data_IF_255472120305
#
_entry.id   IF_255472120305
#
_cell.length_a   1.000
_cell.length_b   1.000
_cell.length_c   1.000
_cell.angle_alpha   90.00
_cell.angle_beta   90.00
_cell.angle_gamma   90.00
#
_symmetry.space_group_name_H-M   'P 1'
#
loop_
_entity.id
_entity.type
_entity.pdbx_description
1 polymer ?
#
# COMPACT_ATOMS: atom_id res chain seq x y z
N UNK A 1 29.36 -8.32 -14.41
CA UNK A 1 30.86 -8.35 -13.63
C UNK A 1 30.94 -8.33 -12.14
N UNK A 2 30.67 -9.27 -11.36
CA UNK A 2 30.16 -8.61 -9.93
C UNK A 2 31.65 -8.35 -9.12
N UNK A 3 31.13 -7.17 -8.30
CA UNK A 3 31.97 -6.07 -7.99
C UNK A 3 32.83 -6.61 -6.92
N UNK A 4 34.57 -6.91 -7.13
CA UNK A 4 35.51 -7.25 -6.21
C UNK A 4 35.08 -5.78 -5.37
N UNK A 5 34.51 -6.14 -3.90
CA UNK A 5 34.64 -5.38 -2.68
C UNK A 5 35.95 -5.89 -2.14
N UNK A 6 36.38 -4.94 -1.71
CA UNK A 6 37.73 -4.93 -0.63
C UNK A 6 37.19 -4.95 0.82
N UNK A 7 37.92 -5.43 1.91
CA UNK A 7 37.40 -6.20 2.97
C UNK A 7 36.97 -4.98 4.09
N UNK A 8 36.68 -3.33 3.72
CA UNK A 8 36.94 -2.01 3.95
C UNK A 8 34.82 -2.10 3.80
N UNK A 9 34.43 -2.60 2.75
CA UNK A 9 33.34 -2.45 1.83
C UNK A 9 32.33 -3.46 2.38
N UNK A 10 32.95 -4.74 2.78
CA UNK A 10 32.77 -5.73 3.20
C UNK A 10 31.90 -5.86 4.86
N UNK A 11 32.95 -4.78 5.99
CA UNK A 11 32.85 -4.54 7.19
C UNK A 11 31.74 -3.70 6.95
N UNK A 12 31.58 -2.87 6.01
CA UNK A 12 30.73 -1.18 6.03
C UNK A 12 28.83 -2.37 5.92
N UNK A 13 29.01 -3.67 5.17
CA UNK A 13 27.73 -4.61 5.15
C UNK A 13 27.44 -4.79 6.22
N UNK A 14 28.14 -5.37 6.68
CA UNK A 14 28.04 -5.90 8.10
C UNK A 14 27.85 -5.36 9.28
N UNK A 15 27.99 -3.76 9.40
CA UNK A 15 27.94 -3.06 10.51
C UNK A 15 26.63 -2.11 10.05
N UNK A 16 26.29 -2.29 8.88
CA UNK A 16 25.11 -2.17 8.21
C UNK A 16 23.79 -2.83 8.74
N UNK A 17 23.86 -3.89 8.84
CA UNK A 17 23.48 -5.36 9.09
C UNK A 17 23.28 -5.45 11.05
N UNK A 18 24.52 -4.94 11.52
CA UNK A 18 24.11 -5.02 13.12
C UNK A 18 23.19 -3.99 13.46
N UNK A 19 23.36 -2.54 12.62
CA UNK A 19 22.63 -1.57 12.54
C UNK A 19 21.07 -1.96 12.84
N UNK A 20 20.75 -2.61 11.64
CA UNK A 20 19.24 -2.92 11.52
C UNK A 20 19.18 -3.99 12.40
N UNK A 21 19.71 -4.74 12.99
CA UNK A 21 19.59 -5.37 14.17
C UNK A 21 18.95 -5.13 15.45
N UNK A 22 19.94 -3.91 16.22
CA UNK A 22 19.47 -3.34 16.95
C UNK A 22 18.31 -2.13 16.51
N UNK A 23 17.68 -1.61 15.74
CA UNK A 23 16.68 -1.01 15.19
C UNK A 23 15.88 -2.13 15.53
N UNK A 24 15.84 -3.28 14.61
CA UNK A 24 14.33 -3.79 15.14
C UNK A 24 14.38 -4.42 16.34
N UNK A 25 15.39 -4.69 17.23
CA UNK A 25 15.25 -5.08 18.92
C UNK A 25 14.39 -3.71 19.31
N UNK A 26 14.94 -2.49 19.01
CA UNK A 26 14.47 -1.23 19.44
C UNK A 26 12.95 -1.16 18.86
N UNK A 27 12.46 -1.62 17.85
CA UNK A 27 11.18 -1.31 17.09
C UNK A 27 10.17 -2.34 18.37
N UNK A 28 10.43 -3.59 18.21
CA UNK A 28 10.12 -4.74 19.10
C UNK A 28 9.60 -3.95 20.66
N UNK A 29 10.89 -3.32 21.15
CA UNK A 29 10.70 -2.64 22.58
C UNK A 29 9.79 -1.98 22.69
N UNK A 30 9.79 -1.06 21.62
CA UNK A 30 8.56 0.34 21.24
C UNK A 30 7.19 -0.43 20.90
N UNK A 31 6.72 -1.41 20.59
CA UNK A 31 5.83 -2.41 20.45
C UNK A 31 4.88 -2.81 21.48
N UNK A 32 5.64 -3.36 22.37
CA UNK A 32 5.90 -3.68 23.62
C UNK A 32 4.81 -2.72 24.79
N UNK A 33 6.01 -1.85 24.66
CA UNK A 33 5.66 -0.20 25.57
C UNK A 33 4.15 0.41 25.09
N UNK A 34 4.12 0.30 23.36
CA UNK A 34 2.77 1.00 23.06
C UNK A 34 1.53 -0.07 23.16
N UNK A 35 1.92 -1.31 23.20
CA UNK A 35 0.62 -2.54 23.68
C UNK A 35 -0.16 -2.21 25.09
N UNK A 36 1.20 -1.52 26.19
CA UNK A 36 1.15 -1.96 27.06
C UNK A 36 -0.10 0.10 27.60
N UNK A 37 -0.15 0.60 26.82
CA UNK A 37 -0.27 2.06 27.01
C UNK A 37 -1.62 2.52 26.02
N UNK A 38 -1.79 1.23 25.06
CA UNK A 38 -2.92 1.19 24.17
C UNK A 38 -4.85 0.38 24.51
N UNK A 39 -5.29 1.30 25.14
CA UNK A 39 -6.85 0.87 25.65
C UNK A 39 -7.91 0.27 24.84
N UNK A 40 -7.35 0.41 23.13
CA UNK A 40 -8.60 0.55 22.07
C UNK A 40 -8.53 -1.11 21.23
N UNK A 41 -9.34 -1.53 21.46
CA UNK A 41 -9.05 -3.22 21.23
C UNK A 41 -8.80 -3.56 19.50
N UNK A 42 -8.98 -2.95 18.42
CA UNK A 42 -8.55 -2.98 17.75
C UNK A 42 -7.53 -2.51 17.09
N UNK A 43 -7.03 -1.33 17.92
CA UNK A 43 -5.81 -0.75 17.71
C UNK A 43 -4.74 -1.99 18.53
N UNK A 44 -5.30 -2.56 19.76
CA UNK A 44 -4.60 -3.14 20.37
C UNK A 44 -4.08 -4.87 19.84
N UNK A 45 -5.14 -5.03 18.77
CA UNK A 45 -4.82 -6.87 17.83
C UNK A 45 -3.98 -6.56 16.68
N UNK A 46 -4.13 -4.97 16.01
CA UNK A 46 -3.04 -4.59 15.63
C UNK A 46 -1.68 -4.69 15.57
N UNK A 47 -1.62 -4.30 16.76
CA UNK A 47 -0.19 -3.90 17.50
C UNK A 47 0.48 -5.82 17.78
N UNK A 48 -0.64 -6.36 18.47
CA UNK A 48 -0.26 -7.26 18.51
C UNK A 48 0.25 -8.67 17.39
N UNK A 49 -0.40 -8.33 16.25
CA UNK A 49 0.36 -8.84 14.87
C UNK A 49 1.45 -8.29 14.47
N UNK A 50 1.87 -7.20 14.11
CA UNK A 50 3.09 -6.66 13.98
C UNK A 50 4.34 -6.80 14.92
N UNK A 51 3.47 -7.14 16.14
CA UNK A 51 4.81 -7.29 17.26
C UNK A 51 5.08 -9.00 17.18
N UNK A 52 4.01 -10.15 16.71
CA UNK A 52 4.34 -11.68 16.13
C UNK A 52 5.37 -11.50 15.36
N UNK A 53 5.37 -10.69 14.30
CA UNK A 53 6.17 -10.06 12.79
C UNK A 53 7.51 -10.30 13.21
N UNK A 54 7.36 -9.09 13.97
CA UNK A 54 8.66 -8.44 13.95
C UNK A 54 9.34 -8.95 14.65
N UNK A 55 8.92 -10.21 15.91
CA UNK A 55 9.95 -11.18 16.75
C UNK A 55 10.61 -11.69 15.60
N UNK A 56 9.69 -12.46 14.55
CA UNK A 56 10.16 -13.04 13.55
C UNK A 56 11.10 -12.61 12.66
N UNK A 57 11.24 -11.21 12.10
CA UNK A 57 11.72 -10.87 11.58
C UNK A 57 13.26 -10.17 11.86
N UNK A 58 13.28 -10.77 13.56
CA UNK A 58 14.51 -10.26 14.24
C UNK A 58 15.58 -11.01 13.90
N UNK A 59 14.13 -12.41 14.03
CA UNK A 59 15.68 -14.04 13.81
C UNK A 59 15.61 -14.00 12.72
N UNK A 60 15.18 -14.02 11.86
CA UNK A 60 15.41 -13.62 10.18
C UNK A 60 16.56 -12.65 9.84
N UNK A 61 16.86 -11.48 10.63
CA UNK A 61 17.75 -10.82 10.71
C UNK A 61 19.48 -11.11 11.36
N UNK A 62 19.42 -11.97 12.32
CA UNK A 62 19.95 -12.59 12.87
C UNK A 62 20.53 -13.88 12.00
N UNK A 63 19.92 -14.49 11.52
CA UNK A 63 19.99 -15.83 10.47
C UNK A 63 20.86 -14.85 9.49
N UNK A 64 20.64 -13.82 8.46
CA UNK A 64 21.58 -13.09 7.61
C UNK A 64 22.51 -12.78 8.08
N UNK A 65 22.57 -11.92 9.12
CA UNK A 65 24.13 -11.64 9.59
C UNK A 65 25.03 -12.70 10.18
N UNK A 66 24.62 -13.97 10.47
CA UNK A 66 25.36 -15.14 10.44
C UNK A 66 25.41 -16.17 9.28
N UNK A 67 24.59 -16.10 8.23
CA UNK A 67 24.83 -16.40 6.82
C UNK A 67 26.00 -15.04 5.97
N UNK A 68 25.76 -13.99 6.25
CA UNK A 68 26.66 -13.17 5.53
C UNK A 68 28.27 -13.39 6.48
N UNK A 69 28.43 -14.07 7.16
CA UNK A 69 29.59 -14.77 8.28
C UNK A 69 30.82 -13.52 8.62
N UNK A 70 30.49 -12.25 8.89
CA UNK A 70 31.16 -10.70 9.05
C UNK A 70 30.26 -10.50 9.93
N UNK A 71 31.04 -10.21 11.61
CA UNK A 71 30.51 -9.56 12.27
C UNK A 71 31.07 -8.38 12.90
N UNK A 72 29.95 -7.64 12.81
CA UNK A 72 30.41 -5.94 13.45
C UNK A 72 29.67 -5.70 14.43
N UNK A 73 29.78 -4.88 15.03
CA UNK A 73 28.86 -3.69 16.26
C UNK A 73 28.40 -2.68 15.09
N UNK A 74 26.83 -2.47 16.19
CA UNK A 74 26.39 -0.81 15.23
C UNK A 74 27.25 0.08 15.23
N UNK A 75 26.49 1.20 14.18
CA UNK A 75 27.75 2.67 14.40
C UNK A 75 26.78 2.98 15.91
N UNK A 76 28.29 4.32 16.33
CA UNK A 76 27.79 4.87 17.75
C UNK A 76 26.74 5.88 17.54
N UNK A 77 26.25 6.44 16.40
CA UNK A 77 25.31 7.38 16.07
C UNK A 77 24.08 6.33 15.87
N UNK A 78 23.95 5.04 15.83
CA UNK A 78 22.97 4.24 15.58
C UNK A 78 22.66 3.98 17.25
N UNK A 79 23.64 3.61 18.07
CA UNK A 79 23.06 3.28 18.99
C UNK A 79 22.88 4.30 19.98
N UNK A 80 23.68 5.97 20.02
CA UNK A 80 22.58 6.90 20.66
C UNK A 80 21.66 7.08 19.78
N UNK A 81 20.90 6.95 18.90
CA UNK A 81 20.13 6.98 18.17
C UNK A 81 18.74 6.18 18.96
N UNK A 82 18.90 4.53 19.31
CA UNK A 82 18.75 3.52 20.32
C UNK A 82 18.28 4.34 21.47
N UNK A 83 19.23 4.67 22.02
CA UNK A 83 19.29 4.89 23.31
C UNK A 83 18.28 5.92 23.63
N UNK A 84 18.30 7.45 22.56
CA UNK A 84 17.28 8.42 22.86
C UNK A 84 15.85 7.92 22.26
N UNK A 85 15.71 6.99 21.32
CA UNK A 85 14.12 6.65 21.28
C UNK A 85 13.70 6.14 22.17
N UNK A 86 14.22 5.30 22.90
CA UNK A 86 13.75 4.23 24.09
C UNK A 86 13.35 5.16 25.20
N UNK A 87 14.13 6.62 25.20
CA UNK A 87 13.80 7.07 26.39
C UNK A 87 12.27 8.12 25.77
N UNK A 88 12.19 8.08 24.58
CA UNK A 88 11.23 8.83 24.09
C UNK A 88 9.33 8.50 24.01
N UNK A 89 9.75 6.83 24.01
CA UNK A 89 8.58 5.93 24.01
C UNK A 89 8.11 5.86 25.57
N UNK A 90 8.69 5.86 26.61
CA UNK A 90 8.65 6.19 27.94
C UNK A 90 8.07 7.00 28.58
N UNK A 91 8.05 8.48 27.84
CA UNK A 91 7.94 9.64 28.13
C UNK A 91 5.91 9.81 28.61
N UNK A 92 5.45 10.19 29.43
CA UNK A 92 4.26 9.93 30.38
C UNK A 92 3.31 11.59 29.53
N UNK A 93 4.73 12.59 28.69
CA UNK A 93 3.80 13.55 28.08
C UNK A 93 3.39 13.61 26.79
N UNK A 94 3.77 12.34 26.06
CA UNK A 94 3.39 12.22 24.91
C UNK A 94 2.18 11.40 24.86
N UNK A 95 1.50 11.63 23.62
CA UNK A 95 0.42 11.21 23.31
C UNK A 95 0.63 9.91 22.59
N UNK A 96 -0.53 9.04 22.53
CA UNK A 96 -0.87 7.57 22.03
C UNK A 96 0.22 8.31 20.53
N UNK A 97 -0.78 9.16 19.77
CA UNK A 97 -0.40 9.99 18.17
C UNK A 97 1.04 9.86 18.00
N UNK A 98 2.21 10.30 19.09
CA UNK A 98 3.08 11.07 19.31
C UNK A 98 4.30 9.77 19.33
N UNK A 99 3.45 8.87 19.57
CA UNK A 99 4.65 7.62 19.86
C UNK A 99 4.32 6.66 18.65
N UNK A 100 2.95 6.53 18.49
CA UNK A 100 2.89 5.73 17.05
C UNK A 100 3.35 6.67 15.59
N UNK A 101 3.32 7.75 15.90
CA UNK A 101 4.36 8.63 14.74
C UNK A 101 6.08 8.26 14.92
N UNK A 102 6.76 8.48 15.89
CA UNK A 102 7.63 8.10 16.35
C UNK A 102 8.21 6.30 15.48
N UNK A 103 7.55 5.66 16.22
CA UNK A 103 7.37 4.13 15.48
C UNK A 103 7.27 4.05 14.20
N UNK A 104 5.85 4.33 13.55
CA UNK A 104 6.17 4.35 12.01
C UNK A 104 7.70 4.93 11.03
N UNK A 105 8.25 6.37 11.81
CA UNK A 105 9.65 6.53 11.07
C UNK A 105 10.85 5.71 11.07
N UNK A 106 10.70 4.52 12.37
CA UNK A 106 11.47 3.91 12.75
C UNK A 106 11.40 2.63 11.90
N UNK A 107 10.02 2.10 11.22
CA UNK A 107 9.95 1.12 10.78
C UNK A 107 10.03 1.66 9.02
N UNK A 108 10.15 2.59 8.82
CA UNK A 108 10.39 3.71 7.60
C UNK A 108 12.18 3.07 7.01
N UNK A 109 12.61 3.70 8.12
CA UNK A 109 14.46 3.43 8.33
C UNK A 109 14.57 2.33 7.65
N UNK A 110 14.11 1.28 8.77
CA UNK A 110 14.38 -0.19 8.66
C UNK A 110 14.06 -0.78 7.14
N UNK A 111 12.83 -0.71 6.57
CA UNK A 111 12.50 -0.74 5.15
C UNK A 111 13.83 -0.06 4.50
N UNK A 112 13.86 0.92 4.46
CA UNK A 112 14.90 1.73 3.84
C UNK A 112 16.46 1.35 3.99
N UNK A 113 16.82 0.73 5.39
CA UNK A 113 17.89 0.00 5.30
C UNK A 113 17.98 -1.21 4.60
N UNK A 114 17.44 -2.01 5.00
CA UNK A 114 16.96 -3.40 4.11
C UNK A 114 16.75 -3.37 2.71
N UNK A 115 16.32 -2.49 2.06
CA UNK A 115 16.56 -1.86 0.47
C UNK A 115 18.21 -1.91 0.41
N UNK A 116 18.40 -0.71 0.79
CA UNK A 116 20.05 -0.45 0.61
C UNK A 116 20.82 -1.97 0.64
N UNK A 117 20.96 -2.78 1.78
CA UNK A 117 21.69 -4.03 1.86
C UNK A 117 21.05 -4.92 0.75
N UNK A 118 19.92 -5.19 0.40
CA UNK A 118 19.87 -5.72 -0.91
C UNK A 118 20.09 -5.65 -2.07
N UNK A 119 20.11 -3.99 -2.06
CA UNK A 119 21.19 -3.35 -3.49
C UNK A 119 22.24 -3.58 -3.29
N UNK A 120 22.79 -3.54 -2.35
CA UNK A 120 24.44 -3.66 -2.09
C UNK A 120 24.83 -5.61 -2.55
N UNK A 121 23.54 -5.69 -1.78
CA UNK A 121 23.64 -7.88 -2.08
C UNK A 121 24.17 -8.14 -3.70
N UNK A 122 23.08 -7.25 -4.33
CA UNK A 122 22.92 -7.74 -5.91
C UNK A 122 24.66 -7.64 -6.11
N UNK A 123 25.27 -6.66 -6.33
CA UNK A 123 26.56 -5.85 -6.39
C UNK A 123 27.19 -6.33 -6.46
N UNK A 124 27.50 -7.27 -5.17
CA UNK A 124 29.13 -7.80 -4.48
C UNK A 124 28.96 -9.11 -5.23
N UNK A 125 28.07 -9.93 -5.46
CA UNK A 125 28.33 -11.41 -6.37
C UNK A 125 26.88 -12.34 -5.11
N UNK A 126 26.86 -13.27 -6.31
CA UNK A 126 25.51 -14.64 -5.83
C UNK A 126 25.71 -15.19 -4.20
N UNK A 127 26.84 -14.86 -3.83
CA UNK A 127 26.95 -15.59 -2.47
C UNK A 127 26.17 -14.77 -1.33
N UNK A 128 26.81 -13.36 -1.26
CA UNK A 128 26.30 -12.45 -0.74
C UNK A 128 24.57 -12.16 -0.82
N UNK A 129 24.56 -12.03 -2.31
CA UNK A 129 22.86 -12.05 -2.29
C UNK A 129 21.99 -13.44 -2.02
N UNK A 130 22.96 -14.40 -1.82
CA UNK A 130 21.91 -15.91 -1.23
C UNK A 130 21.75 -15.56 0.25
N UNK A 131 22.91 -15.37 0.98
CA UNK A 131 22.99 -14.90 2.40
C UNK A 131 22.59 -13.71 3.38
N UNK A 132 21.66 -12.68 2.01
CA UNK A 132 20.56 -11.95 2.38
C UNK A 132 19.51 -11.71 1.46
N UNK A 133 19.27 -12.70 1.01
CA UNK A 133 17.70 -12.56 0.34
C UNK A 133 17.11 -12.64 1.52
N UNK A 134 16.77 -13.52 2.53
CA UNK A 134 15.64 -13.42 3.40
C UNK A 134 15.56 -11.82 3.99
N UNK A 135 16.59 -11.10 3.96
CA UNK A 135 15.83 -9.79 4.42
C UNK A 135 14.87 -8.79 3.43
N UNK A 136 14.33 -9.25 2.35
CA UNK A 136 13.88 -9.49 1.67
C UNK A 136 12.39 -9.00 2.14
N UNK A 137 11.88 -10.62 3.38
CA UNK A 137 11.40 -10.78 4.01
C UNK A 137 10.62 -9.71 4.71
N UNK A 138 11.62 -9.22 5.57
CA UNK A 138 11.70 -8.06 7.01
C UNK A 138 11.10 -6.74 5.84
N UNK A 139 11.65 -6.70 5.01
CA UNK A 139 11.25 -5.44 3.91
C UNK A 139 9.64 -5.53 3.83
N UNK A 140 8.95 -6.36 3.03
CA UNK A 140 7.74 -6.77 2.83
C UNK A 140 6.54 -7.22 3.86
N UNK A 141 7.32 -7.14 4.80
CA UNK A 141 6.52 -7.35 6.31
C UNK A 141 6.11 -5.95 6.11
N UNK A 142 7.71 -4.99 6.75
CA UNK A 142 7.77 -3.66 7.50
C UNK A 142 6.79 -2.77 6.54
N UNK A 143 6.98 -2.96 5.14
CA UNK A 143 5.92 -1.91 4.34
C UNK A 143 4.34 -2.55 4.47
N UNK A 144 4.06 -3.59 4.70
CA UNK A 144 2.54 -4.01 5.41
C UNK A 144 1.97 -3.27 6.46
N UNK A 145 3.14 -3.33 7.29
CA UNK A 145 2.99 -2.77 9.03
C UNK A 145 2.78 -1.34 8.42
N UNK A 146 3.44 -0.41 7.91
CA UNK A 146 3.48 0.68 7.26
C UNK A 146 2.07 1.07 7.11
N UNK A 147 1.35 0.40 6.00
CA UNK A 147 -0.12 0.79 5.54
C UNK A 147 -0.82 0.94 6.53
N UNK A 148 -0.33 -0.07 7.72
CA UNK A 148 -1.58 -0.49 8.80
C UNK A 148 -1.46 0.80 9.96
N UNK A 149 0.07 1.34 9.97
CA UNK A 149 0.69 1.88 11.17
C UNK A 149 -0.17 3.75 10.11
N UNK A 150 -0.12 3.58 9.20
CA UNK A 150 -0.85 4.72 8.99
C UNK A 150 -2.46 5.29 9.39
N UNK A 151 -3.12 3.98 9.11
CA UNK A 151 -4.68 3.81 9.43
C UNK A 151 -4.75 4.05 10.99
N UNK A 152 -4.16 3.69 12.19
CA UNK A 152 -3.47 4.35 13.13
C UNK A 152 -3.69 5.32 13.57
N UNK A 153 -2.66 5.89 13.13
CA UNK A 153 -2.58 7.37 13.24
C UNK A 153 -3.24 8.39 12.93
N UNK A 154 -3.86 8.24 11.43
CA UNK A 154 -5.46 8.91 11.03
C UNK A 154 -6.13 8.26 12.07
N UNK A 155 -6.85 7.12 12.63
CA UNK A 155 -7.75 7.31 13.55
C UNK A 155 -7.61 7.63 15.19
N UNK A 156 -6.43 7.55 15.63
CA UNK A 156 -5.34 8.32 16.91
C UNK A 156 -5.68 9.73 17.01
N UNK A 157 -4.89 9.95 16.03
CA UNK A 157 -4.94 11.81 15.44
C UNK A 157 -6.17 12.12 15.39
N UNK A 158 -7.57 11.96 14.78
CA UNK A 158 -8.61 12.26 14.23
C UNK A 158 -9.21 12.01 15.75
N UNK A 159 -9.58 11.26 16.42
CA UNK A 159 -9.89 11.28 18.11
C UNK A 159 -9.08 11.93 18.76
N UNK A 160 -7.57 12.60 19.07
CA UNK A 160 -7.04 13.57 19.65
C UNK A 160 -7.57 14.73 19.26
N UNK A 161 -7.24 15.05 17.71
CA UNK A 161 -7.67 16.68 17.48
C UNK A 161 -8.89 16.77 17.53
N UNK A 162 -9.95 16.13 17.53
CA UNK A 162 -11.37 16.12 17.55
C UNK A 162 -12.55 15.51 18.59
N UNK A 163 -11.84 15.01 19.08
CA UNK A 163 -12.92 13.63 20.22
C UNK A 163 -13.59 12.70 19.27
N UNK A 164 -13.74 12.75 18.07
CA UNK A 164 -14.81 11.76 17.48
C UNK A 164 -13.59 10.62 16.38
N UNK A 165 -14.39 9.30 16.10
CA UNK A 165 -13.63 8.55 15.20
C UNK A 165 -13.95 9.34 13.45
N UNK A 166 -12.24 9.58 13.36
CA UNK A 166 -12.48 9.44 11.50
C UNK A 166 -14.09 8.75 11.15
N UNK A 167 -14.54 9.19 9.85
CA UNK A 167 -14.96 8.79 9.24
C UNK A 167 -14.37 7.64 7.91
N UNK A 168 -14.61 6.75 8.80
CA UNK A 168 -14.29 5.47 8.09
C UNK A 168 -14.90 4.79 6.77
N UNK A 169 -16.39 5.28 6.71
CA UNK A 169 -16.78 4.82 5.46
C UNK A 169 -16.16 5.23 4.77
N UNK A 170 -16.33 3.83 3.30
CA UNK A 170 -15.92 3.47 2.33
C UNK A 170 -15.65 5.05 1.44
N UNK A 171 -16.39 5.82 1.85
CA UNK A 171 -16.29 7.13 0.56
C UNK A 171 -15.02 8.34 1.29
N UNK A 172 -15.44 8.07 2.78
CA UNK A 172 -14.51 9.29 3.17
C UNK A 172 -13.17 8.86 2.90
N UNK A 173 -12.57 7.70 2.74
CA UNK A 173 -11.04 6.90 2.34
C UNK A 173 -10.73 6.98 0.95
N UNK A 174 -11.98 6.63 0.16
CA UNK A 174 -11.62 7.03 -1.37
C UNK A 174 -11.66 8.93 -1.38
N UNK A 175 -12.12 9.69 -1.09
CA UNK A 175 -11.57 10.67 -0.77
C UNK A 175 -10.45 11.54 -0.22
N UNK A 176 -9.81 10.64 0.63
CA UNK A 176 -8.72 11.18 1.44
C UNK A 176 -7.48 10.42 -0.11
N UNK A 177 -7.94 8.60 -0.57
CA UNK A 177 -6.65 8.72 -1.21
C UNK A 177 -7.11 9.52 -2.51
N UNK A 178 -7.80 9.96 -2.47
CA UNK A 178 -7.95 11.21 -4.38
C UNK A 178 -7.23 12.21 -3.65
N UNK A 179 -8.09 12.77 -2.80
CA UNK A 179 -6.87 14.26 -2.38
C UNK A 179 -5.23 14.13 -2.28
N UNK A 180 -4.67 12.48 -1.60
CA UNK A 180 -3.71 12.65 -1.58
C UNK A 180 -2.79 11.84 -2.79
N UNK A 181 -3.05 11.69 -3.97
CA UNK A 181 -3.22 11.57 -5.18
C UNK A 181 -2.95 13.09 -6.20
N UNK A 182 -4.21 14.00 -5.94
CA UNK A 182 -4.34 14.81 -6.65
C UNK A 182 -3.69 16.25 -6.31
N UNK A 183 -3.00 16.68 -4.60
CA UNK A 183 -3.28 17.30 -4.03
C UNK A 183 -4.47 18.29 -3.91
N UNK A 184 -5.72 18.07 -4.11
CA UNK A 184 -6.68 18.69 -3.70
C UNK A 184 -7.65 18.53 -2.48
N UNK A 185 -7.72 18.76 -1.82
CA UNK A 185 -8.43 18.70 -0.30
C UNK A 185 -9.52 19.24 -0.03
N UNK A 186 -10.71 18.76 0.32
CA UNK A 186 -12.23 18.34 1.14
C UNK A 186 -12.81 19.75 0.40
N UNK A 187 -14.05 19.38 -0.41
CA UNK A 187 -15.17 20.30 -1.18
C UNK A 187 -14.83 20.09 -2.49
N UNK A 188 -13.95 19.97 -2.77
CA UNK A 188 -13.88 20.23 -4.24
C UNK A 188 -14.01 18.48 -4.67
N UNK A 189 -13.95 17.84 -4.25
CA UNK A 189 -14.39 16.10 -4.03
C UNK A 189 -16.27 15.82 -4.04
N UNK A 190 -16.82 16.21 -3.09
CA UNK A 190 -17.64 15.62 -2.43
C UNK A 190 -18.38 16.96 -3.58
N UNK A 191 -18.37 17.71 -3.69
CA UNK A 191 -19.10 18.74 -4.88
C UNK A 191 -19.37 18.03 -6.15
N UNK A 192 -18.42 16.96 -6.61
CA UNK A 192 -18.30 16.92 -7.62
C UNK A 192 -18.73 15.11 -8.21
N UNK A 193 -19.25 14.55 -7.38
CA UNK A 193 -19.75 13.01 -7.46
C UNK A 193 -21.10 13.68 -8.06
N UNK A 194 -21.35 14.93 -8.12
CA UNK A 194 -22.93 15.59 -8.01
C UNK A 194 -22.90 16.88 -8.98
N UNK A 195 -21.21 17.40 -9.24
CA UNK A 195 -20.81 18.84 -10.10
C UNK A 195 -20.46 18.71 -11.36
N UNK A 196 -21.23 19.94 -12.43
CA UNK A 196 -21.09 20.44 -13.34
C UNK A 196 -19.76 20.70 -14.03
N UNK A 197 -18.46 20.59 -12.90
CA UNK A 197 -16.92 19.94 -13.27
C UNK A 197 -16.44 19.07 -13.49
N UNK A 198 -17.23 18.03 -13.03
CA UNK A 198 -16.26 16.52 -13.08
C UNK A 198 -16.00 16.12 -14.89
N UNK A 199 -15.19 15.80 -15.17
CA UNK A 199 -14.77 15.26 -16.67
C UNK A 199 -14.83 13.45 -16.43
N UNK A 200 -14.35 13.14 -17.63
CA UNK A 200 -14.27 11.65 -17.32
C UNK A 200 -12.92 10.73 -16.69
N UNK A 201 -11.93 11.58 -16.66
CA UNK A 201 -10.56 11.08 -16.33
C UNK A 201 -10.87 11.46 -14.83
N UNK A 202 -11.86 12.19 -14.24
CA UNK A 202 -11.46 11.97 -12.78
C UNK A 202 -12.89 11.25 -12.00
N UNK A 203 -13.62 10.74 -13.11
CA UNK A 203 -14.71 9.37 -12.47
C UNK A 203 -13.46 8.57 -12.19
N UNK A 204 -12.51 8.06 -13.52
CA UNK A 204 -12.48 6.54 -13.94
C UNK A 204 -10.75 6.51 -12.90
N UNK A 205 -10.87 7.77 -12.46
CA UNK A 205 -9.86 7.95 -11.34
C UNK A 205 -10.17 7.64 -9.80
N UNK A 206 -11.15 8.24 -9.56
CA UNK A 206 -12.53 7.80 -8.49
C UNK A 206 -12.51 6.49 -8.29
N UNK A 207 -13.20 5.95 -9.16
CA UNK A 207 -12.86 4.26 -9.09
C UNK A 207 -11.90 3.47 -9.42
N UNK A 208 -10.99 3.92 -9.39
CA UNK A 208 -9.52 3.62 -9.17
C UNK A 208 -9.06 3.17 -7.75
N UNK A 209 -9.38 4.68 -7.32
CA UNK A 209 -8.95 4.44 -6.01
C UNK A 209 -9.59 3.87 -5.33
N UNK A 210 -11.26 3.72 -5.79
CA UNK A 210 -12.08 2.90 -4.80
C UNK A 210 -11.73 1.42 -4.92
N UNK A 211 -11.20 0.70 -5.93
CA UNK A 211 -10.87 -0.29 -6.10
C UNK A 211 -9.51 -0.49 -5.45
N UNK A 212 -8.56 -0.17 -5.21
CA UNK A 212 -7.84 0.19 -4.64
C UNK A 212 -7.93 0.01 -2.99
N UNK A 213 -8.82 0.89 -2.40
CA UNK A 213 -8.88 1.04 -1.18
C UNK A 213 -10.17 -0.28 -0.92
N UNK A 214 -10.71 -0.42 -1.31
CA UNK A 214 -11.57 -2.21 -1.13
C UNK A 214 -10.34 -3.23 -1.49
N UNK A 215 -9.29 -3.27 -1.91
CA UNK A 215 -8.51 -4.16 -2.13
C UNK A 215 -7.59 -4.17 -0.72
N UNK A 216 -7.48 -3.37 -0.39
CA UNK A 216 -6.53 -2.70 1.30
C UNK A 216 -7.76 -3.24 2.39
N UNK A 217 -8.76 -2.85 2.33
CA UNK A 217 -10.20 -3.36 3.36
C UNK A 217 -9.92 -4.67 3.03
N UNK A 218 -10.23 -5.64 2.19
CA UNK A 218 -10.38 -6.90 2.33
C UNK A 218 -9.11 -7.94 2.66
N UNK A 219 -7.92 -7.50 2.60
CA UNK A 219 -6.84 -7.58 3.29
C UNK A 219 -6.69 -7.33 4.36
N UNK A 220 -7.85 -6.48 5.08
CA UNK A 220 -7.65 -6.23 6.64
C UNK A 220 -8.86 -6.64 7.15
N UNK A 221 -9.58 -7.06 6.56
CA UNK A 221 -10.93 -7.54 7.42
C UNK A 221 -10.73 -8.96 8.00
N UNK A 222 -11.30 -8.71 9.39
CA UNK A 222 -11.21 -9.67 10.53
C UNK A 222 -11.84 -10.89 10.09
N UNK A 223 -12.85 -10.91 9.65
CA UNK A 223 -14.21 -11.84 9.59
C UNK A 223 -14.25 -12.09 7.82
N UNK A 224 -14.97 -13.13 8.32
CA UNK A 224 -15.63 -14.08 6.56
C UNK A 224 -16.66 -13.03 5.88
N UNK A 225 -17.70 -12.85 7.08
CA UNK A 225 -18.36 -11.82 6.98
C UNK A 225 -18.40 -10.35 6.16
N UNK A 226 -17.52 -10.13 6.67
CA UNK A 226 -16.94 -8.63 6.23
C UNK A 226 -16.10 -8.20 4.86
N UNK A 227 -15.28 -9.75 4.64
CA UNK A 227 -14.69 -10.20 3.36
C UNK A 227 -15.21 -10.53 2.43
N UNK A 228 -16.18 -11.19 2.97
CA UNK A 228 -17.99 -11.46 1.54
C UNK A 228 -18.11 -10.23 1.03
N UNK A 229 -18.83 -9.20 1.94
CA UNK A 229 -19.21 -8.07 1.77
C UNK A 229 -18.26 -7.19 0.70
N UNK A 230 -17.14 -7.00 1.27
CA UNK A 230 -16.63 -6.26 0.79
C UNK A 230 -15.33 -6.67 -0.72
N UNK A 231 -15.65 -8.08 -1.05
CA UNK A 231 -15.38 -9.00 -2.40
C UNK A 231 -16.34 -8.26 -3.38
N UNK A 232 -17.48 -8.53 -2.75
CA UNK A 232 -18.67 -8.74 -3.39
C UNK A 232 -19.15 -7.17 -3.87
N UNK A 233 -18.70 -6.55 -3.62
CA UNK A 233 -18.82 -5.01 -3.57
C UNK A 233 -17.25 -5.04 -4.42
N UNK A 234 -16.29 -5.22 -4.09
CA UNK A 234 -15.13 -4.90 -5.54
C UNK A 234 -15.50 -5.49 -6.82
N UNK A 235 -16.07 -6.83 -6.59
CA UNK A 235 -16.43 -7.12 -7.86
C UNK A 235 -17.31 -6.27 -8.63
N UNK A 236 -18.34 -6.00 -8.16
CA UNK A 236 -19.56 -5.19 -8.80
C UNK A 236 -18.80 -3.71 -9.16
N UNK A 237 -18.24 -3.67 -8.58
CA UNK A 237 -17.45 -2.02 -8.57
C UNK A 237 -16.84 -2.09 -9.95
N UNK A 238 -16.06 -3.08 -10.30
CA UNK A 238 -14.57 -3.70 -10.98
C UNK A 238 -15.56 -3.93 -12.89
N UNK A 239 -16.72 -4.82 -12.38
CA UNK A 239 -17.17 -5.10 -13.56
C UNK A 239 -18.27 -4.06 -14.37
N UNK A 240 -18.44 -2.93 -13.67
CA UNK A 240 -19.72 -2.19 -14.20
C UNK A 240 -18.71 -0.80 -14.62
N UNK A 241 -17.41 -0.68 -13.82
CA UNK A 241 -16.59 0.21 -14.43
C UNK A 241 -15.63 -0.71 -16.17
N UNK A 242 -15.38 -1.97 -16.41
CA UNK A 242 -14.67 -2.38 -17.12
C UNK A 242 -15.43 -2.34 -17.89
N UNK A 243 -17.26 -2.56 -18.02
CA UNK A 243 -17.92 -2.15 -18.87
C UNK A 243 -18.25 -1.16 -19.17
N UNK A 244 -18.48 -0.28 -18.68
CA UNK A 244 -19.02 1.13 -18.99
C UNK A 244 -17.37 1.90 -19.59
N UNK A 245 -16.11 1.11 -19.60
CA UNK A 245 -15.22 1.91 -20.24
C UNK A 245 -15.30 1.86 -21.71
N UNK A 246 -15.70 0.19 -21.75
CA UNK A 246 -15.56 -0.76 -22.68
C UNK A 246 -16.68 0.28 -23.89
N UNK A 247 -17.83 0.37 -22.95
CA UNK A 247 -19.07 0.53 -23.87
C UNK A 247 -18.78 2.17 -24.30
N UNK A 248 -18.01 3.10 -23.44
CA UNK A 248 -18.44 5.00 -24.12
C UNK A 248 -16.56 5.55 -24.16
N UNK A 249 -15.61 5.10 -23.32
CA UNK A 249 -14.48 5.51 -23.21
C UNK A 249 -13.72 4.98 -24.22
N UNK A 250 -13.33 3.24 -24.57
CA UNK A 250 -12.40 2.90 -25.23
C UNK A 250 -13.11 3.12 -26.98
N UNK A 251 -14.53 3.25 -26.97
CA UNK A 251 -14.65 3.76 -28.58
C UNK A 251 -14.06 5.11 -28.84
N UNK A 252 -14.01 6.05 -28.13
CA UNK A 252 -13.85 7.54 -28.01
C UNK A 252 -12.41 7.64 -28.62
N UNK A 253 -12.08 6.98 -27.73
CA UNK A 253 -10.09 7.04 -27.72
C UNK A 253 -9.26 6.53 -28.59
N UNK A 254 -9.77 5.34 -29.41
CA UNK A 254 -9.08 4.21 -30.19
C UNK A 254 -8.66 5.03 -31.23
N UNK A 255 -9.22 6.05 -31.95
CA UNK A 255 -8.94 7.00 -33.21
C UNK A 255 -7.22 7.80 -32.76
N UNK A 256 -7.30 7.74 -31.83
CA UNK A 256 -6.27 9.00 -31.44
C UNK A 256 -5.35 8.38 -30.10
N UNK A 257 -5.48 7.30 -29.26
CA UNK A 257 -4.92 6.84 -28.34
C UNK A 257 -4.01 5.87 -29.01
N UNK A 258 -4.59 4.99 -30.05
CA UNK A 258 -4.16 3.65 -31.03
C UNK A 258 -4.98 2.55 -30.81
N UNK A 259 -4.80 1.61 -32.00
CA UNK A 259 -5.95 0.76 -31.71
C UNK A 259 -5.21 -0.74 -30.83
N UNK A 260 -3.69 -0.74 -31.21
CA UNK A 260 -2.83 -1.64 -30.03
C UNK A 260 -2.98 -1.36 -28.81
N UNK A 261 -3.21 -0.45 -28.64
CA UNK A 261 -2.55 0.28 -26.73
C UNK A 261 -4.35 0.48 -26.11
N UNK A 262 -5.21 0.35 -27.02
CA UNK A 262 -6.86 0.44 -26.58
C UNK A 262 -7.24 -0.94 -26.52
N UNK A 263 -6.87 -1.83 -27.36
CA UNK A 263 -6.88 -3.31 -27.51
C UNK A 263 -6.26 -4.15 -26.01
N UNK A 264 -5.37 -3.83 -26.06
CA UNK A 264 -4.16 -4.03 -24.75
C UNK A 264 -5.40 -3.13 -23.43
N UNK A 265 -5.79 -2.31 -23.18
CA UNK A 265 -6.96 -2.65 -22.28
C UNK A 265 -7.72 -3.21 -22.04
N UNK A 266 -8.62 -3.66 -23.42
CA UNK A 266 -9.64 -5.09 -23.48
C UNK A 266 -9.11 -6.06 -22.80
N UNK A 267 -7.94 -6.57 -23.21
CA UNK A 267 -7.37 -7.58 -22.50
C UNK A 267 -6.82 -7.97 -21.64
N UNK A 268 -6.82 -6.96 -21.07
CA UNK A 268 -6.12 -6.63 -19.35
C UNK A 268 -7.33 -6.54 -18.79
N UNK A 269 -8.63 -6.14 -18.60
CA UNK A 269 -9.95 -6.54 -18.21
C UNK A 269 -10.54 -7.63 -18.40
N UNK A 270 -10.60 -8.23 -19.86
CA UNK A 270 -11.23 -9.98 -19.94
C UNK A 270 -9.84 -10.54 -18.87
N UNK A 271 -8.65 -10.36 -18.62
CA UNK A 271 -7.89 -11.61 -17.63
C UNK A 271 -8.40 -10.64 -16.15
N UNK A 272 -8.30 -9.83 -15.91
CA UNK A 272 -9.33 -9.00 -14.58
C UNK A 272 -10.40 -9.99 -14.36
N UNK A 273 -11.22 -9.88 -15.04
CA UNK A 273 -13.05 -10.61 -15.00
C UNK A 273 -12.50 -11.91 -14.85
N UNK A 274 -12.10 -12.60 -15.39
CA UNK A 274 -11.34 -14.00 -15.33
C UNK A 274 -10.44 -14.49 -13.88
N UNK A 275 -10.31 -13.77 -13.38
CA UNK A 275 -9.86 -13.78 -12.08
C UNK A 275 -10.43 -13.70 -10.83
N UNK A 276 -11.54 -12.24 -11.18
CA UNK A 276 -12.87 -12.37 -10.34
C UNK A 276 -13.88 -12.87 -10.73
N UNK A 277 -14.03 -13.86 -11.88
CA UNK A 277 -15.05 -15.03 -11.93
C UNK A 277 -14.27 -16.21 -10.78
N UNK A 278 -12.83 -16.52 -10.97
CA UNK A 278 -12.89 -17.51 -10.27
C UNK A 278 -12.68 -17.21 -8.97
N UNK A 279 -12.37 -16.12 -8.51
CA UNK A 279 -13.00 -16.14 -6.89
C UNK A 279 -13.76 -16.25 -6.07
N UNK A 280 -14.99 -15.84 -7.27
CA UNK A 280 -16.62 -15.91 -6.55
C UNK A 280 -16.95 -17.04 -6.32
N UNK A 281 -16.25 -18.15 -6.60
CA UNK A 281 -16.69 -19.06 -5.94
C UNK A 281 -15.53 -20.39 -4.78
N UNK A 282 -14.89 -19.17 -4.82
CA UNK A 282 -13.91 -19.76 -3.71
C UNK A 282 -14.30 -19.53 -2.20
N UNK A 283 -13.81 -20.10 -1.55
CA UNK A 283 -13.81 -19.50 0.19
C UNK A 283 -12.57 -18.49 0.36
N UNK A 284 -13.06 -17.76 0.94
CA UNK A 284 -12.28 -16.45 1.62
C UNK A 284 -11.62 -16.43 2.38
N UNK A 285 -12.02 -17.33 3.40
CA UNK A 285 -10.65 -18.05 4.29
C UNK A 285 -9.36 -18.70 3.65
N UNK A 286 -9.50 -19.22 2.80
CA UNK A 286 -8.26 -20.00 2.47
C UNK A 286 -6.83 -18.91 1.83
N UNK A 287 -6.02 -19.00 2.30
CA UNK A 287 -4.51 -18.88 1.29
C UNK A 287 -4.97 -18.39 0.68
N UNK A 288 -5.35 -19.17 -0.89
CA UNK A 288 -5.97 -19.36 -2.32
C UNK A 288 -6.27 -18.00 -2.83
N UNK A 289 -7.52 -17.48 -1.94
CA UNK A 289 -8.35 -16.15 -1.90
C UNK A 289 -7.53 -15.40 -2.08
N UNK A 290 -6.32 -15.21 -0.57
CA UNK A 290 -5.41 -14.10 -0.67
C UNK A 290 -4.51 -13.76 -1.93
N UNK A 291 -4.09 -15.35 -2.47
CA UNK A 291 -3.29 -15.25 -3.44
C UNK A 291 -4.11 -14.59 -4.36
N UNK A 292 -5.02 -14.92 -4.92
CA UNK A 292 -5.93 -14.35 -6.38
C UNK A 292 -6.12 -13.05 -6.08
N UNK A 293 -6.28 -12.71 -4.97
CA UNK A 293 -6.06 -11.00 -4.53
C UNK A 293 -5.02 -10.24 -4.87
N UNK A 294 -3.70 -10.59 -4.24
CA UNK A 294 -2.65 -10.33 -5.28
C UNK A 294 -2.26 -9.97 -6.17
N UNK A 295 -3.36 -11.16 -7.24
CA UNK A 295 -3.24 -11.30 -8.70
C UNK A 295 -3.83 -9.81 -9.03
N UNK A 296 -5.12 -10.06 -8.65
CA UNK A 296 -6.42 -8.90 -8.67
C UNK A 296 -5.47 -7.52 -9.14
N UNK A 297 -4.73 -7.22 -7.22
CA UNK A 297 -3.87 -6.17 -6.91
C UNK A 297 -2.97 -5.91 -8.13
N UNK A 298 -2.05 -6.81 -8.69
CA UNK A 298 -1.28 -6.86 -9.96
C UNK A 298 -1.74 -5.95 -11.20
N UNK A 299 -2.88 -6.94 -11.51
CA UNK A 299 -3.66 -6.45 -12.66
C UNK A 299 -4.15 -5.10 -12.55
N UNK A 300 -4.96 -4.74 -11.60
CA UNK A 300 -5.65 -3.62 -11.55
C UNK A 300 -4.19 -2.73 -11.59
N UNK A 301 -2.99 -2.17 -11.29
CA UNK A 301 -1.81 -1.72 -10.81
C UNK A 301 -1.46 -1.65 -12.33
N UNK A 302 -1.34 -2.56 -12.78
CA UNK A 302 -0.77 -2.40 -14.12
C UNK A 302 -1.93 -1.48 -14.87
N UNK A 303 -3.26 -1.92 -15.29
CA UNK A 303 -4.47 -1.30 -16.00
C UNK A 303 -3.99 0.47 -15.53
N UNK A 304 -4.57 0.16 -14.13
CA UNK A 304 -4.90 1.56 -14.00
C UNK A 304 -3.85 3.03 -14.45
N UNK A 305 -3.05 2.24 -14.26
CA UNK A 305 -0.96 3.05 -14.54
C UNK A 305 -0.94 3.40 -16.02
N UNK A 306 -1.53 2.18 -17.09
CA UNK A 306 -1.66 2.70 -18.53
C UNK A 306 -2.43 3.66 -18.58
N UNK A 307 -3.58 3.42 -18.22
CA UNK A 307 -4.96 4.37 -18.45
C UNK A 307 -4.75 5.99 -17.73
N UNK A 308 -4.01 6.13 -16.12
CA UNK A 308 -4.05 7.49 -15.95
C UNK A 308 -2.42 7.92 -16.63
N UNK A 309 -1.35 7.42 -16.90
CA UNK A 309 -0.01 7.96 -17.39
C UNK A 309 -0.47 8.48 -18.74
N UNK A 310 -0.76 7.11 -19.50
CA UNK A 310 -0.87 7.70 -21.03
C UNK A 310 -2.25 7.62 -22.00
N UNK A 311 -3.44 6.89 -21.48
CA UNK A 311 -4.64 7.71 -22.19
C UNK A 311 -5.09 8.74 -21.35
N UNK A 312 -4.95 9.11 -20.52
CA UNK A 312 -5.68 10.44 -19.75
C UNK A 312 -4.88 11.98 -20.20
N UNK A 313 -3.78 11.23 -20.35
CA UNK A 313 -2.77 12.13 -21.09
C UNK A 313 -3.25 12.20 -22.72
N UNK A 314 -3.15 11.37 -23.47
CA UNK A 314 -3.77 11.44 -25.04
C UNK A 314 -5.03 12.21 -24.82
N UNK A 315 -6.26 11.99 -24.00
CA UNK A 315 -7.91 12.59 -24.03
C UNK A 315 -7.25 14.20 -23.90
N UNK A 316 -6.31 14.26 -22.89
CA UNK A 316 -6.05 15.58 -22.28
C UNK A 316 -5.79 16.69 -23.66
N UNK A 317 -4.69 15.68 -24.51
CA UNK A 317 -4.60 16.27 -26.00
C UNK A 317 -5.18 16.71 -26.65
N UNK A 318 -6.38 15.52 -26.84
CA UNK A 318 -7.13 15.20 -28.74
C UNK A 318 -8.52 15.36 -27.67
N UNK A 319 -9.58 15.83 -26.41
CA UNK A 319 -10.40 16.25 -26.04
C UNK A 319 -10.52 17.54 -25.60
N UNK A 320 -11.32 18.36 -25.64
CA UNK A 320 -11.76 19.36 -25.39
C UNK A 320 -12.90 18.90 -23.47
N UNK A 321 -12.72 19.92 -22.97
CA UNK A 321 -13.02 19.97 -21.31
C UNK A 321 -14.68 19.81 -21.72
N UNK A 322 -15.20 19.91 -22.71
CA UNK A 322 -16.86 20.05 -23.21
C UNK A 322 -16.58 18.36 -23.04
N UNK A 323 -16.17 17.53 -24.39
CA UNK A 323 -16.35 16.40 -24.37
C UNK A 323 -16.05 15.53 -23.26
N UNK A 324 -14.89 15.75 -22.94
CA UNK A 324 -14.50 15.16 -21.58
C UNK A 324 -15.98 14.57 -20.26
N UNK A 325 -16.68 16.11 -20.26
CA UNK A 325 -17.60 16.07 -19.31
C UNK A 325 -18.69 15.62 -20.07
N UNK A 326 -19.45 15.82 -21.11
CA UNK A 326 -20.48 14.88 -21.48
C UNK A 326 -19.92 13.53 -21.44
N UNK A 327 -18.67 12.94 -21.84
CA UNK A 327 -18.44 11.66 -21.83
C UNK A 327 -18.28 11.28 -20.14
N UNK A 328 -17.95 11.77 -19.08
CA UNK A 328 -18.33 11.50 -17.52
C UNK A 328 -19.48 11.42 -17.90
N UNK A 329 -20.74 12.29 -18.02
CA UNK A 329 -22.05 11.60 -17.77
C UNK A 329 -22.41 10.70 -18.70
N UNK A 330 -22.07 10.04 -20.01
CA UNK A 330 -22.53 9.12 -20.38
C UNK A 330 -21.89 7.59 -19.48
N UNK A 331 -20.74 8.13 -18.94
CA UNK A 331 -20.16 6.85 -18.34
C UNK A 331 -20.79 6.67 -17.15
N UNK A 332 -21.47 8.08 -16.26
CA UNK A 332 -22.05 7.17 -15.48
C UNK A 332 -23.90 6.70 -16.00
N UNK A 333 -23.90 7.31 -16.95
CA UNK A 333 -25.39 6.69 -17.43
C UNK A 333 -25.14 4.88 -17.80
N UNK A 334 -24.09 4.52 -18.33
CA UNK A 334 -23.68 3.22 -18.97
C UNK A 334 -23.54 2.56 -17.81
N UNK A 335 -22.99 3.17 -16.36
CA UNK A 335 -22.90 2.45 -14.85
C UNK A 335 -24.06 2.19 -14.23
N UNK A 336 -24.76 3.11 -14.29
CA UNK A 336 -26.47 3.00 -14.03
C UNK A 336 -27.41 1.64 -14.67
N UNK A 337 -27.34 2.05 -16.08
CA UNK A 337 -27.85 0.68 -16.28
C UNK A 337 -27.28 -0.83 -16.25
N UNK A 338 -26.43 -0.80 -16.10
CA UNK A 338 -25.37 -2.00 -15.77
C UNK A 338 -25.58 -2.79 -14.43
N UNK A 339 -25.43 -1.75 -13.53
CA UNK A 339 -25.97 -1.81 -11.95
C UNK A 339 -27.53 -2.25 -11.72
N UNK A 340 -28.33 -2.25 -12.49
CA UNK A 340 -29.90 -2.36 -12.34
C UNK A 340 -30.60 -3.96 -12.85
#
# INVERSE_FOLDING_TARGET
>A
MPATLNDTKRSAIAMKLADMQAIQQLIIDNEETLLSQCNEKSLVKRLEDMLEDDRKNLEIVKTAITQYGIQSEPKESVQEMVDKAKNVNARSDMSLYEKLAHHELLKHGQIVSGLVVHKAAQVVGQDVEAALSPINTVNFENRAHQERLKGMLEYVGTQELTGEEPDQGLWGRVQDAVAAATGLVGSAVSQSADGENVDIMDLIFMDHQKAKTLISEIRSAENSEQMTALFGQLYKDLLVHAKAEEEVVYPAVRSFYGEEDTQELYDEQEQLETVLNEMKNMDNTGEGFMDKLRQVKSLIGDHTRQEESTMFASMRNNMSEKERKQMAQQFKESKQQLQS
#
